data_IF_728727729149
#
_entry.id   IF_728727729149
#
_cell.length_a   1.000
_cell.length_b   1.000
_cell.length_c   1.000
_cell.angle_alpha   90.00
_cell.angle_beta   90.00
_cell.angle_gamma   90.00
#
_symmetry.space_group_name_H-M   'P 1'
#
loop_
_entity.id
_entity.type
_entity.pdbx_description
1 polymer ?
#
# COMPACT_ATOMS: atom_id res chain seq x y z
N UNK A 1 10.61 0.63 3.71
CA UNK A 1 9.66 0.37 4.84
C UNK A 1 8.18 0.45 4.14
N UNK A 2 7.77 -0.66 5.09
CA UNK A 2 5.88 -1.08 5.11
C UNK A 2 5.19 -0.29 5.68
N UNK A 3 3.63 -0.27 4.97
CA UNK A 3 2.43 0.44 6.35
C UNK A 3 2.07 -0.82 7.12
N UNK A 4 2.52 -2.05 6.80
CA UNK A 4 2.18 -3.65 8.04
C UNK A 4 3.97 -3.70 8.55
N UNK A 5 3.82 -3.61 9.98
CA UNK A 5 4.55 -3.98 10.58
C UNK A 5 5.02 -5.77 10.72
N UNK A 6 5.34 -6.71 10.21
CA UNK A 6 6.32 -8.03 10.32
C UNK A 6 6.68 -8.76 9.11
N UNK A 7 6.95 -10.33 8.91
CA UNK A 7 7.36 -10.75 7.81
C UNK A 7 6.97 -10.09 6.66
N UNK A 8 7.63 -10.20 5.39
CA UNK A 8 7.18 -10.10 4.31
C UNK A 8 6.17 -8.48 4.06
N UNK A 9 6.13 -7.61 4.90
CA UNK A 9 5.42 -6.88 5.07
C UNK A 9 3.78 -6.94 4.90
N UNK A 10 3.50 -8.02 5.54
CA UNK A 10 2.37 -8.86 5.36
C UNK A 10 1.85 -9.78 4.66
N UNK A 11 2.75 -10.58 3.92
CA UNK A 11 2.52 -11.47 2.58
C UNK A 11 2.61 -12.29 3.27
N UNK A 12 3.27 -13.02 4.54
CA UNK A 12 3.45 -14.36 4.67
C UNK A 12 1.84 -14.67 5.34
N UNK A 13 1.36 -13.53 5.60
CA UNK A 13 -0.24 -13.81 6.29
C UNK A 13 -1.06 -13.79 5.04
N UNK A 14 -0.89 -13.27 4.17
CA UNK A 14 -1.88 -12.92 3.02
C UNK A 14 -1.53 -13.53 1.43
N UNK A 15 -0.57 -14.35 1.69
CA UNK A 15 -0.76 -15.20 0.10
C UNK A 15 -1.59 -16.34 -0.05
N UNK A 16 -2.20 -16.09 -0.68
CA UNK A 16 -3.44 -17.33 -1.28
C UNK A 16 -3.66 -17.90 -2.25
N UNK A 17 -3.86 -19.29 -2.48
CA UNK A 17 -3.71 -19.71 -3.35
C UNK A 17 -5.32 -20.09 -4.19
N UNK A 18 -5.20 -20.16 -5.40
CA UNK A 18 -6.76 -20.54 -6.76
C UNK A 18 -7.51 -21.11 -5.53
N UNK A 19 -8.47 -19.89 -5.25
CA UNK A 19 -9.99 -20.79 -4.42
C UNK A 19 -9.80 -20.26 -3.27
N UNK A 20 -8.59 -19.37 -3.05
CA UNK A 20 -8.09 -19.67 -1.26
C UNK A 20 -8.62 -17.64 -1.13
N UNK A 21 -8.95 -17.30 0.02
CA UNK A 21 -9.37 -16.75 0.74
C UNK A 21 -8.93 -16.51 1.94
N UNK A 22 -7.95 -15.22 2.42
CA UNK A 22 -7.36 -15.12 3.86
C UNK A 22 -7.51 -13.81 3.68
N UNK A 23 -7.88 -13.46 5.63
CA UNK A 23 -8.55 -12.46 5.98
C UNK A 23 -7.02 -11.92 7.33
N UNK A 24 -6.48 -10.57 7.06
CA UNK A 24 -5.63 -10.62 8.10
C UNK A 24 -6.04 -9.29 8.62
N UNK A 25 -5.01 -9.03 9.88
CA UNK A 25 -5.93 -8.07 10.55
C UNK A 25 -4.39 -6.98 10.85
N UNK A 26 -4.10 -5.76 10.95
CA UNK A 26 -2.89 -4.97 10.91
C UNK A 26 -3.13 -3.61 11.66
N UNK A 27 -1.96 -2.91 12.49
CA UNK A 27 -2.57 -2.35 13.39
C UNK A 27 -1.28 -1.11 12.15
N UNK A 28 -1.50 -0.26 12.00
CA UNK A 28 -0.91 1.15 11.28
C UNK A 28 -0.25 1.60 12.27
N UNK A 29 1.20 1.30 12.43
CA UNK A 29 1.51 2.02 13.21
C UNK A 29 2.85 3.33 13.10
N UNK A 30 2.64 3.17 11.63
CA UNK A 30 3.85 4.55 11.08
C UNK A 30 2.69 5.43 10.11
N UNK A 31 2.82 6.92 9.78
CA UNK A 31 1.91 7.82 8.89
C UNK A 31 2.93 7.40 7.91
N UNK A 32 2.15 7.92 6.73
CA UNK A 32 3.00 8.13 5.83
C UNK A 32 2.21 7.61 4.43
N UNK A 33 3.18 7.28 3.14
CA UNK A 33 2.79 6.74 1.90
C UNK A 33 3.25 5.84 1.73
N UNK A 34 2.93 4.98 1.37
CA UNK A 34 3.72 3.48 0.98
C UNK A 34 3.31 2.84 0.02
N UNK A 35 4.48 1.68 -0.74
CA UNK A 35 3.84 0.92 -1.62
C UNK A 35 3.25 -0.73 -0.94
N UNK A 36 2.60 -1.05 -1.91
CA UNK A 36 1.93 -2.06 -1.84
C UNK A 36 1.88 -3.24 -2.77
N UNK A 37 1.68 -3.99 -3.47
CA UNK A 37 2.44 -5.14 -4.31
C UNK A 37 2.08 -6.89 -3.95
N UNK A 38 2.18 -7.46 -4.24
CA UNK A 38 1.88 -8.74 -4.60
C UNK A 38 3.43 -9.87 -4.23
N UNK A 39 3.87 -10.36 -3.45
CA UNK A 39 4.86 -10.87 -3.07
C UNK A 39 4.84 -12.62 -3.22
N UNK A 40 3.82 -12.81 -4.43
CA UNK A 40 4.19 -14.43 -4.58
C UNK A 40 5.25 -14.37 -5.89
N UNK A 41 5.90 -15.91 -5.61
CA UNK A 41 7.11 -15.73 -6.46
C UNK A 41 6.56 -16.48 -8.08
N UNK A 42 7.47 -15.50 -8.69
CA UNK A 42 8.25 -14.91 -8.80
C UNK A 42 7.67 -13.54 -8.32
N UNK A 43 8.41 -12.66 -7.66
CA UNK A 43 7.79 -11.38 -7.08
C UNK A 43 8.09 -10.25 -8.32
N UNK A 44 9.04 -10.21 -9.03
CA UNK A 44 9.14 -9.06 -9.89
C UNK A 44 8.18 -9.26 -11.41
N UNK A 45 7.55 -10.42 -11.68
CA UNK A 45 6.79 -10.47 -12.61
C UNK A 45 5.39 -10.52 -12.14
N UNK A 46 4.94 -10.59 -11.07
CA UNK A 46 3.35 -10.24 -10.46
C UNK A 46 3.81 -8.51 -10.27
N UNK A 47 4.87 -7.65 -10.00
CA UNK A 47 5.14 -6.79 -10.20
C UNK A 47 5.01 -5.98 -11.37
N UNK A 48 5.20 -6.49 -12.75
CA UNK A 48 5.61 -6.06 -13.42
C UNK A 48 4.17 -6.11 -14.36
N UNK A 49 2.99 -7.10 -13.90
CA UNK A 49 2.17 -7.31 -14.58
C UNK A 49 0.96 -6.62 -13.73
N UNK A 50 1.45 -5.07 -13.39
CA UNK A 50 0.48 -4.29 -12.56
C UNK A 50 -0.25 -5.03 -11.27
N UNK A 51 0.57 -5.48 -10.40
CA UNK A 51 -0.17 -5.91 -9.09
C UNK A 51 0.71 -5.54 -7.68
N UNK A 52 0.77 -4.29 -8.14
CA UNK A 52 0.92 -2.93 -7.20
C UNK A 52 0.18 -1.54 -6.88
N UNK A 53 -0.14 -1.31 -5.81
CA UNK A 53 -0.60 0.35 -5.59
C UNK A 53 0.34 0.88 -4.30
N UNK A 54 -0.64 2.06 -4.15
CA UNK A 54 -0.53 2.98 -2.67
C UNK A 54 -1.35 2.55 -1.71
N UNK A 55 -0.80 2.82 -0.24
CA UNK A 55 -1.94 2.65 0.85
C UNK A 55 -1.26 4.32 1.57
N UNK A 56 -2.01 5.00 1.75
CA UNK A 56 -1.60 6.12 2.82
C UNK A 56 -2.36 6.03 4.02
N UNK A 57 -0.96 6.12 5.04
CA UNK A 57 -1.47 5.56 6.38
C UNK A 57 -1.29 7.10 7.09
N UNK A 58 -2.81 7.88 6.72
CA UNK A 58 -3.15 9.05 7.40
C UNK A 58 -2.58 9.17 9.08
N UNK A 59 -1.92 10.23 9.24
CA UNK A 59 -1.72 10.75 10.56
C UNK A 59 -2.69 11.01 11.36
N UNK A 60 -3.13 10.38 12.49
CA UNK A 60 -4.58 11.25 13.49
C UNK A 60 -4.40 12.37 13.57
N UNK A 61 -5.50 13.06 13.45
CA UNK A 61 -5.71 14.64 13.53
C UNK A 61 -4.82 15.00 14.63
N UNK A 62 -4.47 16.12 14.54
CA UNK A 62 -4.06 16.83 15.34
C UNK A 62 -5.36 17.66 15.76
N UNK A 63 -5.53 18.12 16.95
CA UNK A 63 -6.99 18.83 17.79
C UNK A 63 -6.86 20.33 17.20
N UNK A 64 -6.15 20.60 15.82
CA UNK A 64 -6.36 21.51 15.58
C UNK A 64 -7.45 21.82 14.51
N UNK A 65 -8.33 22.71 14.97
CA UNK A 65 -9.36 23.13 14.20
C UNK A 65 -9.82 23.59 12.75
N UNK A 66 -8.12 23.56 12.48
CA UNK A 66 -7.95 24.84 11.28
C UNK A 66 -7.42 23.95 10.39
N UNK A 67 -6.65 22.46 10.35
CA UNK A 67 -6.06 21.47 9.54
C UNK A 67 -6.77 20.33 8.79
N UNK A 68 -7.06 20.30 7.58
CA UNK A 68 -7.57 19.22 6.98
C UNK A 68 -7.04 17.58 7.61
N UNK A 69 -7.59 16.18 7.09
CA UNK A 69 -7.24 15.01 7.68
C UNK A 69 -5.92 14.57 7.58
N UNK A 70 -5.25 14.65 8.70
CA UNK A 70 -3.55 14.25 9.16
C UNK A 70 -3.26 15.28 9.59
N UNK A 71 -3.73 16.41 9.59
CA UNK A 71 -2.60 17.69 9.79
C UNK A 71 -2.44 18.69 8.41
N UNK A 72 -2.75 18.28 7.26
CA UNK A 72 -2.34 18.84 6.02
C UNK A 72 -3.63 19.65 5.72
N UNK A 73 -2.90 20.98 5.57
CA UNK A 73 -3.84 22.01 4.77
C UNK A 73 -5.42 21.53 3.95
N UNK A 74 -6.34 21.95 3.83
CA UNK A 74 -7.00 21.75 2.62
C UNK A 74 -6.81 21.91 1.40
N UNK A 75 -7.00 20.84 0.51
CA UNK A 75 -6.83 21.08 -0.76
C UNK A 75 -8.10 20.99 -1.39
N UNK A 76 -8.32 21.12 -2.75
CA UNK A 76 -9.75 21.02 -3.56
C UNK A 76 -9.40 19.67 -4.20
N UNK A 77 -8.16 18.87 -4.68
CA UNK A 77 -8.23 17.47 -5.30
C UNK A 77 -7.09 16.76 -4.46
N UNK A 78 -7.15 15.33 -4.64
CA UNK A 78 -5.87 14.61 -4.09
C UNK A 78 -5.62 14.30 -5.25
N UNK A 79 -4.50 13.15 -6.05
CA UNK A 79 -4.63 12.79 -7.10
C UNK A 79 -3.04 11.24 -6.75
N UNK A 80 -3.81 10.65 -7.15
CA UNK A 80 -3.36 8.96 -7.39
C UNK A 80 -2.35 8.79 -8.64
N UNK A 81 -1.00 8.72 -8.31
CA UNK A 81 0.01 8.95 -9.48
C UNK A 81 1.22 7.53 -9.07
N UNK A 82 1.30 6.43 -9.89
CA UNK A 82 2.14 5.63 -9.77
C UNK A 82 3.10 5.40 -11.48
N UNK A 83 4.24 5.21 -11.19
CA UNK A 83 4.58 4.96 -12.80
C UNK A 83 4.97 3.55 -12.66
N UNK A 84 4.62 2.51 -13.79
CA UNK A 84 5.09 1.36 -14.29
C UNK A 84 5.70 1.38 -15.04
N UNK A 85 6.59 0.19 -15.21
CA UNK A 85 7.18 -0.56 -16.34
C UNK A 85 6.73 -2.25 -17.19
N UNK A 86 6.49 -2.04 -18.23
CA UNK A 86 5.57 -2.88 -19.06
C UNK A 86 7.42 -3.48 -19.80
N UNK A 87 7.04 -4.82 -19.22
CA UNK A 87 8.46 -5.44 -20.38
C UNK A 87 7.58 -6.91 -21.24
N UNK A 88 7.98 -6.40 -22.29
CA UNK A 88 7.15 -7.57 -23.65
C UNK A 88 8.30 -8.45 -24.35
N UNK A 89 8.17 -10.05 -24.63
CA UNK A 89 9.08 -10.25 -25.49
C UNK A 89 9.15 -9.99 -26.29
N UNK A 90 10.12 -9.90 -27.57
CA UNK A 90 10.25 -9.11 -28.88
C UNK A 90 9.05 -9.73 -29.76
#
# INVERSE_FOLDING_TARGET
SHAFTGPGGGAALTNAEEGETKTARFRLLCPGLFVYHSAAAPIPVHIANGMFGLIYVQPADDDSAAAGPGGLPPVDREYYVMQSQFYHEP
#
